data_IF_886053568038
#
_entry.id   IF_886053568038
#
_cell.length_a   1.000
_cell.length_b   1.000
_cell.length_c   1.000
_cell.angle_alpha   90.00
_cell.angle_beta   90.00
_cell.angle_gamma   90.00
#
_symmetry.space_group_name_H-M   'P 1'
#
loop_
_entity.id
_entity.type
_entity.pdbx_description
1 polymer ?
#
# COMPACT_ATOMS: atom_id res chain seq x y z
N UNK A 1 -6.47 -32.98 -37.07
CA UNK A 1 -6.66 -32.36 -36.28
C UNK A 1 -5.68 -32.55 -35.16
N UNK A 2 -5.32 -31.16 -34.25
CA UNK A 2 -4.08 -31.55 -33.02
C UNK A 2 -5.10 -31.29 -32.38
N UNK A 3 -5.68 -31.93 -31.34
CA UNK A 3 -6.19 -31.24 -29.97
C UNK A 3 -5.40 -29.72 -29.04
N UNK A 4 -5.85 -28.91 -29.35
CA UNK A 4 -5.23 -27.98 -28.88
C UNK A 4 -5.35 -28.33 -26.69
N UNK A 5 -4.29 -29.54 -26.20
CA UNK A 5 -3.94 -29.22 -25.22
C UNK A 5 -4.48 -28.02 -24.37
N UNK A 6 -5.73 -27.52 -23.33
CA UNK A 6 -5.17 -26.63 -22.72
C UNK A 6 -3.91 -26.25 -21.72
N UNK A 7 -3.77 -24.50 -21.41
CA UNK A 7 -2.48 -24.27 -21.17
C UNK A 7 -2.15 -24.83 -20.21
N UNK A 8 -0.96 -25.65 -20.08
CA UNK A 8 -0.54 -26.67 -18.91
C UNK A 8 -0.64 -25.74 -17.26
N UNK A 9 -1.07 -26.37 -16.61
CA UNK A 9 -1.14 -26.24 -14.99
C UNK A 9 0.47 -25.93 -14.52
N UNK A 10 1.30 -24.56 -14.32
CA UNK A 10 1.98 -24.24 -14.04
C UNK A 10 2.28 -25.13 -12.50
N UNK A 11 3.45 -25.10 -11.49
CA UNK A 11 3.96 -26.02 -10.75
C UNK A 11 3.15 -25.66 -9.77
N UNK A 12 2.41 -26.46 -8.66
CA UNK A 12 1.93 -26.39 -7.27
C UNK A 12 2.83 -25.75 -6.36
N UNK A 13 2.82 -24.40 -5.74
CA UNK A 13 3.72 -23.80 -4.78
C UNK A 13 2.70 -23.97 -3.48
N UNK A 14 2.72 -23.81 -2.21
CA UNK A 14 2.67 -23.50 -1.15
C UNK A 14 3.21 -22.04 -1.05
N UNK A 15 2.63 -21.21 -0.35
CA UNK A 15 3.06 -19.43 0.09
C UNK A 15 2.25 -19.29 1.18
N UNK A 16 2.64 -18.48 2.18
CA UNK A 16 2.04 -17.80 3.13
C UNK A 16 1.60 -16.24 2.93
N UNK A 17 0.15 -15.99 3.43
CA UNK A 17 -0.29 -14.75 3.38
C UNK A 17 -0.43 -14.39 5.11
N UNK A 18 -0.32 -13.10 5.54
CA UNK A 18 -0.29 -13.09 7.09
C UNK A 18 -1.05 -11.16 6.93
N UNK A 19 -2.14 -11.54 7.36
CA UNK A 19 -2.89 -10.16 7.73
C UNK A 19 -2.52 -9.46 8.91
N UNK A 20 -2.10 -8.38 9.27
CA UNK A 20 -1.51 -7.88 10.32
C UNK A 20 -2.77 -6.58 10.51
N UNK A 21 -3.60 -6.38 11.81
CA UNK A 21 -4.35 -5.64 11.94
C UNK A 21 -3.71 -4.42 13.13
N UNK A 22 -3.14 -3.59 12.43
CA UNK A 22 -2.93 -1.95 13.45
C UNK A 22 -3.86 -0.87 13.27
N UNK A 23 -5.01 -1.25 12.93
CA UNK A 23 -5.84 0.30 12.45
C UNK A 23 -6.14 0.69 11.01
N UNK A 24 -5.75 1.93 10.74
CA UNK A 24 -5.10 2.74 9.83
C UNK A 24 -3.44 2.61 9.20
N UNK A 25 -3.08 1.23 9.65
CA UNK A 25 -1.22 0.98 9.02
C UNK A 25 -1.50 -0.43 9.00
N UNK A 26 -2.61 -1.09 9.25
CA UNK A 26 -3.04 -2.77 8.80
C UNK A 26 -2.15 -3.09 7.30
N UNK A 27 -1.58 -4.07 7.42
CA UNK A 27 -1.15 -4.30 5.90
C UNK A 27 -0.99 -5.96 5.55
N UNK A 28 -0.93 -6.62 4.17
CA UNK A 28 -0.69 -7.96 4.26
C UNK A 28 0.44 -7.78 3.63
N UNK A 29 1.06 -9.13 4.27
CA UNK A 29 2.20 -9.62 3.71
C UNK A 29 2.30 -11.27 3.58
N UNK A 30 2.70 -11.33 1.96
CA UNK A 30 2.71 -12.57 1.28
C UNK A 30 4.31 -12.89 0.85
N UNK A 31 4.60 -14.15 1.25
CA UNK A 31 6.05 -14.90 1.00
C UNK A 31 6.29 -15.02 -0.44
N UNK A 32 5.60 -14.89 -1.11
CA UNK A 32 5.97 -15.44 -2.64
C UNK A 32 6.58 -13.65 -3.31
N UNK A 33 6.16 -12.41 -1.77
CA UNK A 33 6.91 -10.82 -2.81
C UNK A 33 8.68 -11.20 -2.15
N UNK A 34 9.51 -11.92 -1.55
CA UNK A 34 10.86 -12.33 -1.85
C UNK A 34 11.28 -13.19 -3.31
N UNK A 35 10.58 -13.73 -3.70
CA UNK A 35 10.71 -14.76 -4.94
C UNK A 35 9.83 -14.39 -5.65
N UNK A 36 9.74 -12.90 -6.20
CA UNK A 36 8.20 -12.33 -6.82
C UNK A 36 8.26 -12.77 -8.32
N UNK A 37 6.46 -13.76 -8.67
CA UNK A 37 6.61 -14.46 -9.24
C UNK A 37 6.98 -14.04 -11.31
N UNK A 38 6.63 -12.24 -10.57
CA UNK A 38 6.42 -11.73 -12.13
C UNK A 38 7.66 -11.40 -12.52
N UNK A 39 9.23 -11.86 -12.13
CA UNK A 39 10.52 -12.28 -12.65
C UNK A 39 11.06 -10.90 -13.20
N UNK A 40 10.16 -9.62 -12.76
CA UNK A 40 10.72 -8.43 -13.46
C UNK A 40 11.76 -7.39 -12.51
N UNK A 41 11.79 -7.74 -11.39
CA UNK A 41 12.41 -7.20 -10.12
C UNK A 41 11.73 -5.72 -9.63
N UNK A 42 10.67 -5.44 -10.21
CA UNK A 42 9.84 -4.46 -10.08
C UNK A 42 9.01 -4.36 -8.49
N UNK A 43 8.34 -5.62 -8.05
CA UNK A 43 7.92 -6.17 -6.99
C UNK A 43 6.17 -6.00 -7.27
N UNK A 44 5.71 -5.17 -6.48
CA UNK A 44 3.95 -4.94 -5.96
C UNK A 44 4.19 -3.21 -6.60
N UNK A 45 5.26 -2.48 -7.28
CA UNK A 45 5.24 -1.44 -7.60
C UNK A 45 5.03 -0.84 -8.80
N UNK A 46 3.92 -1.07 -9.40
CA UNK A 46 3.24 -0.53 -10.65
C UNK A 46 2.44 0.67 -10.44
N UNK A 47 2.49 1.15 -9.36
CA UNK A 47 1.81 2.37 -9.42
C UNK A 47 2.65 3.87 -8.79
N UNK A 48 2.47 4.95 -8.76
CA UNK A 48 2.83 6.25 -7.80
C UNK A 48 2.89 6.08 -6.79
N UNK A 49 2.94 5.99 -5.46
CA UNK A 49 2.91 5.90 -4.41
C UNK A 49 2.39 7.52 -4.08
N UNK A 50 1.06 7.28 -3.61
CA UNK A 50 -0.02 8.55 -3.23
C UNK A 50 0.10 8.34 -1.74
N UNK A 51 0.63 9.48 -1.17
CA UNK A 51 0.67 9.99 0.03
C UNK A 51 -0.36 11.06 0.60
N UNK A 52 -1.82 10.75 1.48
CA UNK A 52 -2.55 11.17 2.01
C UNK A 52 -2.90 11.56 3.07
N UNK A 53 -3.37 13.08 3.75
CA UNK A 53 -3.49 13.73 5.18
C UNK A 53 -2.96 12.37 6.10
N UNK A 54 -3.89 11.29 6.09
CA UNK A 54 -3.94 10.11 6.97
C UNK A 54 -2.31 9.85 6.78
N UNK A 55 -1.54 9.02 5.60
CA UNK A 55 -0.61 8.86 5.65
C UNK A 55 0.62 9.72 6.03
N UNK A 56 0.71 11.39 6.07
CA UNK A 56 1.53 12.20 6.57
C UNK A 56 1.35 12.21 7.79
N UNK A 57 0.22 12.45 8.60
CA UNK A 57 -0.35 12.57 10.00
C UNK A 57 0.63 11.10 10.44
N UNK A 58 0.65 10.22 10.09
CA UNK A 58 1.22 9.17 10.97
C UNK A 58 2.89 9.24 10.94
N UNK A 59 3.51 9.57 9.26
CA UNK A 59 4.61 9.38 9.43
C UNK A 59 5.37 11.07 10.31
N UNK A 60 4.43 11.78 10.76
CA UNK A 60 4.63 12.89 11.49
C UNK A 60 5.32 12.53 12.60
N UNK A 61 4.17 11.67 13.00
CA UNK A 61 3.81 11.16 14.73
C UNK A 61 5.29 9.68 14.86
N UNK A 62 5.88 9.23 13.84
CA UNK A 62 6.71 7.87 13.92
C UNK A 62 7.79 7.72 13.05
N UNK A 63 7.80 8.73 11.98
CA UNK A 63 8.96 8.67 11.24
C UNK A 63 8.96 9.71 10.80
N UNK A 64 9.35 11.01 11.28
CA UNK A 64 9.39 12.40 10.40
C UNK A 64 10.37 12.44 9.73
N UNK A 65 11.68 11.73 9.93
CA UNK A 65 12.93 11.34 8.78
C UNK A 65 12.25 11.22 7.19
N UNK A 66 11.58 10.37 7.65
CA UNK A 66 11.18 9.52 5.85
C UNK A 66 9.98 10.84 5.22
N UNK A 67 9.65 11.73 5.72
CA UNK A 67 9.18 12.66 4.82
C UNK A 67 10.12 13.59 4.57
N UNK A 68 11.41 13.95 5.13
CA UNK A 68 12.50 14.67 4.26
C UNK A 68 12.89 13.71 3.32
N UNK A 69 13.17 12.22 3.13
CA UNK A 69 13.24 11.46 2.28
C UNK A 69 12.11 11.80 1.33
N UNK A 70 11.04 11.69 0.80
CA UNK A 70 10.01 11.61 0.12
C UNK A 70 9.91 13.12 -0.97
N UNK A 71 10.09 13.73 0.43
CA UNK A 71 9.96 14.95 -0.33
C UNK A 71 11.36 15.51 -0.80
N UNK A 72 12.31 14.31 -0.93
CA UNK A 72 13.45 14.90 -1.70
C UNK A 72 13.46 14.31 -2.99
N UNK A 73 12.54 13.47 -3.23
CA UNK A 73 12.16 12.58 -3.90
C UNK A 73 12.38 13.34 -5.55
N UNK A 74 13.01 12.57 -6.66
CA UNK A 74 12.75 14.05 -8.38
C UNK A 74 11.10 13.88 -8.58
N UNK A 75 10.67 14.35 -9.01
CA UNK A 75 9.40 14.19 -9.99
C UNK A 75 8.29 14.16 -8.60
N UNK A 76 8.35 14.75 -7.75
CA UNK A 76 6.72 14.52 -6.91
C UNK A 76 5.64 15.56 -7.55
N UNK A 77 4.57 14.94 -7.55
CA UNK A 77 3.42 15.53 -8.09
C UNK A 77 2.75 16.27 -6.78
N UNK A 78 2.50 17.87 -6.22
CA UNK A 78 1.98 17.87 -4.88
C UNK A 78 0.43 18.19 -5.36
N UNK A 79 -0.46 17.89 -4.72
CA UNK A 79 -2.08 18.48 -5.73
C UNK A 79 -2.67 19.30 -4.10
N UNK A 80 -3.76 19.49 -3.78
CA UNK A 80 -4.20 20.33 -2.83
C UNK A 80 -4.82 18.82 -1.30
N UNK A 81 -4.76 17.84 -2.12
CA UNK A 81 -5.78 16.87 -1.01
C UNK A 81 -4.38 15.48 -0.86
N UNK A 82 -3.35 15.54 -1.78
CA UNK A 82 -2.33 14.20 -1.82
C UNK A 82 -1.04 15.25 -2.53
N UNK A 83 -0.17 14.20 -2.02
CA UNK A 83 0.91 14.01 -2.60
C UNK A 83 1.15 12.68 -3.29
N UNK A 84 1.56 12.64 -5.00
CA UNK A 84 2.73 11.48 -5.72
C UNK A 84 3.87 11.67 -5.40
N UNK A 85 4.46 10.48 -5.28
CA UNK A 85 6.22 10.01 -6.31
C UNK A 85 5.64 9.63 -7.36
N UNK A 86 6.22 10.53 -8.79
CA UNK A 86 5.88 9.45 -9.95
C UNK A 86 7.43 8.54 -10.39
N UNK A 87 6.84 7.53 -10.93
CA UNK A 87 7.71 6.69 -11.33
C UNK A 87 8.73 7.23 -11.67
N UNK A 88 9.90 6.62 -12.07
CA UNK A 88 11.12 6.87 -13.07
C UNK A 88 11.35 5.98 -13.72
N UNK A 89 11.17 6.00 -15.29
CA UNK A 89 11.88 5.32 -16.32
C UNK A 89 12.97 4.22 -15.89
N UNK A 90 12.79 3.11 -16.30
CA UNK A 90 14.04 2.01 -15.95
C UNK A 90 14.88 1.58 -17.33
N UNK A 91 15.80 1.15 -17.72
CA UNK A 91 17.31 0.61 -18.38
C UNK A 91 15.71 -0.15 -19.47
N UNK A 92 15.11 -0.70 -19.06
CA UNK A 92 14.25 -1.32 -20.45
C UNK A 92 13.12 -0.73 -20.76
N UNK A 93 12.61 0.53 -20.47
CA UNK A 93 11.70 1.66 -20.90
C UNK A 93 10.13 1.34 -19.99
N UNK A 94 10.18 0.59 -19.15
CA UNK A 94 9.13 0.69 -17.89
C UNK A 94 9.46 1.20 -16.91
N UNK A 95 8.71 1.52 -15.78
CA UNK A 95 8.70 2.26 -14.54
C UNK A 95 8.75 1.88 -13.04
N UNK A 96 9.69 1.97 -13.05
CA UNK A 96 10.09 1.92 -11.33
C UNK A 96 9.63 2.82 -10.14
N UNK A 97 9.22 2.00 -9.24
CA UNK A 97 9.12 3.09 -7.99
C UNK A 97 10.04 3.38 -7.72
N UNK A 98 10.25 4.53 -7.14
CA UNK A 98 11.90 5.21 -6.25
C UNK A 98 12.20 4.84 -5.33
N UNK A 99 10.87 4.17 -4.31
CA UNK A 99 11.76 3.84 -3.17
C UNK A 99 12.18 2.27 -3.65
N UNK A 100 11.67 1.49 -4.21
CA UNK A 100 12.19 0.20 -4.71
C UNK A 100 13.92 -0.16 -5.29
N UNK A 101 14.46 -0.90 -4.36
CA UNK A 101 16.09 -1.14 -5.22
C UNK A 101 15.68 -2.43 -5.22
N UNK A 102 16.44 -2.94 -6.96
CA UNK A 102 16.68 -4.35 -6.97
C UNK A 102 16.95 -5.36 -6.21
N UNK A 103 17.84 -4.67 -5.44
CA UNK A 103 18.47 -5.90 -4.20
C UNK A 103 17.97 -5.68 -2.99
N UNK A 104 17.35 -5.03 -2.65
CA UNK A 104 16.34 -4.60 -1.30
C UNK A 104 15.04 -4.63 -1.37
N UNK A 105 14.65 -4.52 -2.39
CA UNK A 105 12.49 -4.23 -2.69
C UNK A 105 12.38 -2.87 -2.63
N UNK A 106 11.17 -2.76 -1.58
CA UNK A 106 10.95 -1.23 -0.79
C UNK A 106 12.01 -1.19 0.28
N UNK A 107 12.36 0.44 0.07
CA UNK A 107 12.95 0.53 1.44
C UNK A 107 12.53 0.72 2.44
N UNK A 108 10.69 0.88 2.36
CA UNK A 108 9.87 1.39 3.72
C UNK A 108 9.47 -0.18 4.02
N UNK A 109 9.44 0.02 5.85
CA UNK A 109 8.50 -1.48 6.40
C UNK A 109 7.00 -0.92 6.09
N UNK A 110 6.43 -1.94 6.04
CA UNK A 110 4.62 -2.03 5.62
C UNK A 110 4.13 -0.71 6.14
N UNK A 111 4.21 -0.55 7.73
CA UNK A 111 3.47 0.72 8.55
C UNK A 111 3.96 1.89 7.81
N UNK A 112 4.91 2.22 7.60
CA UNK A 112 5.38 3.60 6.74
C UNK A 112 5.06 3.72 4.88
N UNK A 113 4.81 2.17 4.34
CA UNK A 113 3.92 3.24 3.29
C UNK A 113 2.51 3.75 3.35
N UNK A 114 2.41 4.21 1.88
CA UNK A 114 0.44 4.63 1.66
C UNK A 114 -0.10 3.15 1.64
N UNK A 115 -1.95 3.64 1.30
CA UNK A 115 -2.48 2.14 1.34
C UNK A 115 -2.19 1.32 0.61
N UNK A 116 -2.21 1.40 -1.07
CA UNK A 116 -2.26 0.36 -1.36
C UNK A 116 -1.09 -0.26 -1.53
N UNK A 117 0.34 0.48 -0.84
CA UNK A 117 1.68 -0.12 -0.51
C UNK A 117 1.42 -1.25 0.53
N UNK A 118 0.52 -1.30 0.89
CA UNK A 118 0.14 -1.89 2.77
C UNK A 118 -0.72 -3.01 2.67
N UNK A 119 -1.79 -3.00 1.54
CA UNK A 119 -2.94 -4.08 1.34
C UNK A 119 -2.75 -4.62 -0.13
N UNK A 120 -2.36 -4.14 -0.86
CA UNK A 120 -2.38 -4.66 -2.62
C UNK A 120 -1.01 -6.15 -2.56
N UNK A 121 -1.87 -7.05 -3.05
CA UNK A 121 -1.60 -8.20 -3.47
C UNK A 121 -2.02 -9.13 -4.89
N UNK A 122 -0.99 -8.70 -5.55
CA UNK A 122 -0.86 -9.37 -6.93
C UNK A 122 -2.19 -10.51 -6.62
N UNK A 123 -2.99 -10.22 -7.84
CA UNK A 123 -4.12 -11.12 -8.60
C UNK A 123 -4.21 -13.05 -8.46
N UNK A 124 -2.92 -12.60 -8.95
CA UNK A 124 -2.14 -14.21 -8.86
C UNK A 124 -2.43 -14.91 -8.10
N UNK A 125 -2.26 -14.30 -6.62
CA UNK A 125 -2.07 -15.09 -5.27
C UNK A 125 -3.60 -16.10 -5.10
N UNK A 126 -4.81 -15.10 -5.86
CA UNK A 126 -6.11 -15.31 -5.53
C UNK A 126 -6.71 -15.56 -4.02
N UNK A 127 -6.14 -14.68 -3.47
CA UNK A 127 -5.96 -14.40 -1.82
C UNK A 127 -8.00 -14.36 -1.47
N UNK A 128 -8.67 -13.59 -1.89
CA UNK A 128 -9.99 -13.44 -1.77
C UNK A 128 -10.69 -14.81 -1.94
N UNK A 129 -10.29 -16.06 -2.73
CA UNK A 129 -11.06 -16.88 -3.06
C UNK A 129 -10.80 -18.09 -1.54
N UNK A 130 -9.94 -18.16 -0.80
CA UNK A 130 -9.60 -19.00 0.25
C UNK A 130 -10.82 -19.08 1.49
N UNK A 131 -10.79 -20.10 1.76
CA UNK A 131 -11.94 -20.09 2.68
C UNK A 131 -11.31 -19.42 4.15
N UNK A 132 -12.46 -18.83 4.89
CA UNK A 132 -11.94 -17.79 6.11
C UNK A 132 -11.30 -16.59 5.85
N UNK A 133 -10.88 -16.38 4.06
CA UNK A 133 -10.65 -14.41 4.40
C UNK A 133 -11.63 -14.04 4.40
N UNK A 134 -12.76 -14.36 4.31
CA UNK A 134 -14.20 -13.49 4.28
C UNK A 134 -13.88 -12.31 5.17
N UNK A 135 -13.83 -12.10 6.41
CA UNK A 135 -13.69 -11.55 7.59
C UNK A 135 -12.20 -10.40 7.12
N UNK A 136 -11.40 -10.99 6.30
CA UNK A 136 -10.29 -10.35 6.35
C UNK A 136 -10.62 -9.20 5.08
N UNK A 137 -11.37 -9.81 4.11
CA UNK A 137 -11.61 -8.41 2.89
C UNK A 137 -13.15 -7.86 3.38
N UNK A 138 -13.40 -7.84 4.52
CA UNK A 138 -14.50 -7.16 5.00
C UNK A 138 -13.54 -6.03 6.03
N UNK A 139 -12.75 -6.77 6.14
CA UNK A 139 -11.64 -5.33 7.05
C UNK A 139 -11.11 -4.57 6.24
N UNK A 140 -10.50 -5.04 5.14
CA UNK A 140 -9.87 -4.06 4.33
C UNK A 140 -10.30 -3.54 3.69
N UNK A 141 -11.94 -3.66 3.04
CA UNK A 141 -12.82 -2.97 1.83
C UNK A 141 -13.48 -1.37 3.39
N UNK A 142 -13.93 -2.18 4.70
CA UNK A 142 -14.06 -1.14 5.81
C UNK A 142 -12.89 -0.18 6.19
N UNK A 143 -11.23 -0.80 5.92
CA UNK A 143 -10.42 0.42 6.02
C UNK A 143 -10.11 1.16 4.88
N UNK A 144 -10.38 0.73 3.84
CA UNK A 144 -10.44 1.69 2.57
C UNK A 144 -11.36 2.95 3.03
N UNK A 145 -12.62 2.54 2.90
CA UNK A 145 -13.71 3.17 3.34
C UNK A 145 -13.77 4.72 4.42
N UNK A 146 -12.84 3.90 5.23
CA UNK A 146 -12.61 4.79 6.79
C UNK A 146 -11.07 5.86 6.21
N UNK A 147 -10.48 5.01 5.76
CA UNK A 147 -9.12 6.06 5.51
C UNK A 147 -9.58 6.98 4.32
N UNK A 148 -10.78 6.74 3.34
CA UNK A 148 -11.50 7.96 2.40
C UNK A 148 -11.93 8.95 3.10
N UNK A 149 -12.51 8.42 4.17
CA UNK A 149 -13.39 9.36 5.40
C UNK A 149 -12.20 10.18 5.78
N UNK A 150 -11.68 9.31 6.47
CA UNK A 150 -10.02 10.44 7.20
C UNK A 150 -9.87 11.57 6.30
N UNK A 151 -9.36 11.38 5.65
CA UNK A 151 -8.54 12.13 4.45
C UNK A 151 -9.56 12.81 3.99
N UNK A 152 -10.70 13.03 3.51
CA UNK A 152 -11.59 14.18 3.15
C UNK A 152 -11.96 15.13 4.24
N UNK A 153 -12.33 14.14 5.50
CA UNK A 153 -12.48 15.70 6.93
C UNK A 153 -11.22 16.38 6.95
N UNK A 154 -9.86 15.76 6.84
CA UNK A 154 -8.82 16.49 7.13
C UNK A 154 -8.69 17.42 6.16
N UNK A 155 -8.81 17.48 4.52
CA UNK A 155 -8.52 17.99 3.61
C UNK A 155 -9.58 18.99 3.70
N UNK A 156 -10.74 18.95 4.13
CA UNK A 156 -11.83 20.00 3.91
C UNK A 156 -11.44 20.91 4.60
N UNK A 157 -10.92 20.34 6.27
CA UNK A 157 -10.43 21.20 7.42
C UNK A 157 -8.99 22.38 7.27
N UNK A 158 -8.33 21.30 6.97
CA UNK A 158 -7.13 22.17 6.24
C UNK A 158 -7.24 23.64 5.03
N UNK A 159 -8.32 23.17 4.10
CA UNK A 159 -9.08 24.00 2.97
C UNK A 159 -9.42 24.90 3.68
N UNK A 160 -10.27 24.90 4.54
CA UNK A 160 -11.63 25.80 5.14
C UNK A 160 -10.73 27.17 6.11
N UNK A 161 -9.26 26.42 6.54
CA UNK A 161 -8.37 27.65 7.30
C UNK A 161 -7.78 28.08 5.84
N UNK A 162 -7.71 28.32 5.09
CA UNK A 162 -6.76 28.52 4.18
C UNK A 162 -5.34 27.89 3.76
N UNK A 163 -4.76 26.47 4.36
CA UNK A 163 -3.94 26.00 4.22
C UNK A 163 -3.92 24.91 2.97
N UNK A 164 -3.02 24.60 2.43
CA UNK A 164 -2.79 23.72 1.41
C UNK A 164 -0.99 23.34 1.69
N UNK A 165 -0.62 22.47 0.73
CA UNK A 165 0.68 22.29 1.26
C UNK A 165 1.66 22.51 0.22
N UNK A 166 1.26 22.92 -1.08
CA UNK A 166 1.82 24.13 -1.73
C UNK A 166 2.51 25.65 -1.37
N UNK A 167 1.69 26.18 -1.08
CA UNK A 167 1.90 27.44 -0.12
C UNK A 167 2.02 27.43 0.96
N UNK A 168 1.86 26.82 1.80
CA UNK A 168 1.85 27.05 3.16
C UNK A 168 2.33 25.44 4.18
N UNK A 169 3.28 24.60 3.18
CA UNK A 169 3.61 23.15 3.91
C UNK A 169 3.97 23.16 5.40
N UNK A 170 4.65 24.50 6.14
CA UNK A 170 5.11 23.69 7.27
C UNK A 170 4.11 24.12 8.73
N UNK A 171 2.62 25.14 7.92
CA UNK A 171 2.02 25.15 8.66
C UNK A 171 0.78 24.38 8.38
N UNK A 172 0.61 23.30 7.61
CA UNK A 172 -0.09 22.53 6.39
C UNK A 172 0.31 21.15 7.56
N UNK A 173 0.97 21.11 7.50
CA UNK A 173 1.72 19.78 8.23
C UNK A 173 1.35 20.12 10.10
N UNK A 174 1.80 20.83 10.82
CA UNK A 174 1.57 21.39 11.47
C UNK A 174 0.10 21.09 12.67
N UNK A 175 -1.09 21.88 11.57
CA UNK A 175 -2.42 21.85 11.50
C UNK A 175 -2.93 20.35 10.97
N UNK A 176 -2.45 19.59 10.44
CA UNK A 176 -2.46 18.36 10.32
C UNK A 176 -2.35 17.30 11.28
N UNK A 177 -1.35 17.77 11.92
CA UNK A 177 -1.10 16.47 13.76
C UNK A 177 -2.09 16.92 14.59
N UNK A 178 -2.17 18.61 13.98
CA UNK A 178 -3.16 18.99 15.37
C UNK A 178 -4.46 18.35 15.18
N UNK A 179 -4.98 18.47 13.92
CA UNK A 179 -6.12 18.06 13.72
C UNK A 179 -6.22 16.24 13.48
N UNK A 180 -5.70 15.99 13.12
CA UNK A 180 -5.26 14.56 13.82
C UNK A 180 -6.11 13.91 14.58
N UNK A 181 -4.80 14.15 15.76
CA UNK A 181 -4.92 14.20 17.20
C UNK A 181 -6.02 14.37 18.31
N UNK A 182 -6.67 15.40 17.77
CA UNK A 182 -8.14 15.88 18.53
C UNK A 182 -9.06 14.82 18.08
N UNK A 183 -8.96 14.52 17.09
CA UNK A 183 -10.21 14.27 16.12
C UNK A 183 -10.25 12.60 15.60
N UNK A 184 -9.41 12.24 15.53
CA UNK A 184 -9.22 11.01 14.50
C UNK A 184 -7.98 10.19 15.57
N UNK A 185 -8.13 8.78 15.56
CA UNK A 185 -7.32 7.52 15.82
C UNK A 185 -6.40 6.75 14.93
N UNK A 186 -5.35 6.01 14.87
CA UNK A 186 -4.64 5.52 13.94
C UNK A 186 -5.52 3.55 14.87
N UNK A 187 -5.82 3.89 15.28
CA UNK A 187 -6.65 2.93 16.11
C UNK A 187 -8.38 2.54 16.29
N UNK A 188 -8.96 2.65 15.18
CA UNK A 188 -10.24 2.74 15.22
C UNK A 188 -10.87 2.06 15.66
N UNK A 189 -11.85 2.09 16.85
CA UNK A 189 -12.37 1.11 18.00
C UNK A 189 -12.83 -0.38 17.25
N UNK A 190 -13.82 -0.48 16.11
CA UNK A 190 -14.01 -1.36 15.05
C UNK A 190 -12.93 -1.89 14.90
N UNK A 191 -11.86 -1.53 14.98
CA UNK A 191 -10.79 -2.89 14.55
C UNK A 191 -10.35 -3.90 15.72
N UNK A 192 -10.62 -3.68 16.97
CA UNK A 192 -10.66 -4.73 18.03
C UNK A 192 -11.57 -5.75 17.58
N UNK A 193 -12.33 -5.38 17.09
CA UNK A 193 -13.82 -6.66 16.97
C UNK A 193 -12.60 -8.11 15.66
N UNK A 194 -11.65 -7.45 14.93
CA UNK A 194 -10.92 -8.67 14.04
C UNK A 194 -9.96 -8.64 14.45
N UNK A 195 -8.95 -9.86 14.45
CA UNK A 195 -7.88 -10.64 15.01
C UNK A 195 -6.41 -9.46 14.77
N UNK A 196 -5.89 -9.32 15.84
CA UNK A 196 -4.64 -8.84 15.44
C UNK A 196 -3.69 -9.18 14.33
N UNK A 197 -3.59 -10.04 14.15
CA UNK A 197 -2.82 -11.01 12.98
C UNK A 197 -3.23 -12.26 13.12
N UNK A 198 -3.37 -12.51 11.43
CA UNK A 198 -3.71 -14.24 11.11
C UNK A 198 -2.88 -14.87 9.86
N UNK A 199 -2.71 -15.73 10.31
CA UNK A 199 -2.01 -16.69 9.16
C UNK A 199 -2.89 -17.72 8.34
N UNK A 200 -2.49 -17.83 7.00
CA UNK A 200 -3.22 -18.45 6.14
C UNK A 200 -1.79 -19.21 5.17
N UNK A 201 -1.81 -20.44 4.83
CA UNK A 201 -0.74 -21.42 3.95
C UNK A 201 -1.78 -21.49 2.69
N UNK A 202 -1.52 -20.76 1.46
CA UNK A 202 -2.28 -21.29 0.31
C UNK A 202 -1.29 -22.11 -0.41
N UNK A 203 -2.17 -22.98 -1.22
CA UNK A 203 -1.67 -23.59 -2.19
C UNK A 203 -2.33 -23.83 -4.01
N UNK A 204 -1.45 -23.28 -4.28
CA UNK A 204 -1.88 -23.04 -5.99
C UNK A 204 -0.82 -23.14 -6.83
N UNK A 205 -1.27 -23.19 -8.36
CA UNK A 205 -0.46 -23.67 -9.40
C UNK A 205 -0.05 -22.30 -9.77
N UNK A 206 1.38 -22.54 -10.16
CA UNK A 206 2.26 -21.04 -10.15
C UNK A 206 2.80 -20.82 -11.36
N UNK A 207 2.17 -19.93 -12.12
CA UNK A 207 3.17 -18.63 -13.25
C UNK A 207 3.86 -17.72 -13.29
N UNK A 208 5.21 -18.03 -14.05
CA UNK A 208 5.87 -16.55 -13.59
C UNK A 208 6.59 -15.81 -15.39
N UNK A 209 7.01 -15.10 -15.17
CA UNK A 209 7.11 -13.88 -15.56
C UNK A 209 5.61 -13.11 -16.56
N UNK A 210 5.52 -13.40 -17.95
CA UNK A 210 4.86 -12.70 -18.70
C UNK A 210 3.55 -13.36 -18.24
N UNK A 211 3.39 -14.38 -17.78
CA UNK A 211 2.52 -14.79 -17.84
C UNK A 211 1.45 -14.98 -15.95
N UNK A 212 2.58 -14.49 -15.37
CA UNK A 212 1.83 -14.08 -14.18
C UNK A 212 0.47 -12.86 -14.41
N UNK A 213 -0.46 -13.35 -13.54
CA UNK A 213 -1.43 -12.27 -13.19
C UNK A 213 -1.53 -11.02 -12.52
N UNK A 214 -1.20 -9.43 -13.30
CA UNK A 214 -1.27 -8.56 -12.56
C UNK A 214 -2.90 -7.65 -12.54
#
# INVERSE_FOLDING_TARGET
MKELTGPEKGPERSFEIVFHNLGLRSWIECSLCSDCPREDAKGCCYYNPTYYPTDFAYLLANAPEALEVIFSMPRITVLEEYMSVDRLEDKDGDFRCQFHSLEGGCRWAPELRESVCRFYVCPGCSIWEEEGIGIWKEFFDRLEAYEMEVNRALSQELKARGLDMKSNPVEYFKQLEVIFKADWSFEPDWCKAYPRKQKFILKRPMRYGKEWKL
#
